data_IF_503626736032
#
_entry.id   IF_503626736032
#
_cell.length_a   1.000
_cell.length_b   1.000
_cell.length_c   1.000
_cell.angle_alpha   90.00
_cell.angle_beta   90.00
_cell.angle_gamma   90.00
#
_symmetry.space_group_name_H-M   'P 1'
#
loop_
_entity.id
_entity.type
_entity.pdbx_description
1 polymer ?
#
# COMPACT_ATOMS: atom_id res chain seq x y z
N UNK A 1 9.67 -8.13 -10.56
CA UNK A 1 8.75 -8.85 -10.07
C UNK A 1 7.69 -8.41 -9.14
N UNK A 2 6.76 -8.26 -9.61
CA UNK A 2 5.55 -7.14 -8.85
C UNK A 2 4.56 -9.32 -8.79
N UNK A 3 3.60 -9.77 -7.80
CA UNK A 3 2.73 -10.44 -7.49
C UNK A 3 1.31 -9.54 -8.62
N UNK A 4 1.72 -10.29 -9.76
CA UNK A 4 0.48 -10.41 -10.73
C UNK A 4 -0.52 -10.90 -9.80
N UNK A 5 -2.02 -10.40 -10.18
CA UNK A 5 -3.37 -11.37 -10.32
C UNK A 5 -3.25 -12.42 -10.49
N UNK A 6 -3.42 -13.47 -10.05
CA UNK A 6 -2.32 -14.99 -10.14
C UNK A 6 -3.98 -15.56 -10.65
N UNK A 7 -4.96 -15.41 -10.38
CA UNK A 7 -5.78 -15.70 -11.00
C UNK A 7 -7.51 -15.03 -11.24
N UNK A 8 -8.09 -16.59 -11.84
CA UNK A 8 -9.56 -15.73 -12.79
C UNK A 8 -10.62 -15.38 -11.65
N UNK A 9 -10.62 -16.11 -10.21
CA UNK A 9 -11.25 -15.81 -9.52
C UNK A 9 -10.83 -13.99 -8.78
N UNK A 10 -9.02 -13.84 -8.52
CA UNK A 10 -8.56 -12.76 -7.48
C UNK A 10 -9.51 -11.70 -8.89
N UNK A 11 -9.72 -11.66 -9.74
CA UNK A 11 -9.96 -11.07 -11.42
C UNK A 11 -11.77 -10.66 -10.90
N UNK A 12 -12.67 -11.55 -10.34
CA UNK A 12 -13.49 -11.57 -10.42
C UNK A 12 -14.26 -10.87 -9.53
N UNK A 13 -13.36 -11.31 -8.48
CA UNK A 13 -13.51 -9.90 -6.89
C UNK A 13 -13.02 -8.82 -7.25
N UNK A 14 -12.11 -7.96 -8.13
CA UNK A 14 -11.77 -7.29 -8.14
C UNK A 14 -12.90 -6.72 -8.81
N UNK A 15 -13.00 -7.02 -10.25
CA UNK A 15 -14.37 -6.68 -10.74
C UNK A 15 -15.82 -6.44 -9.68
N UNK A 16 -15.98 -7.40 -9.01
CA UNK A 16 -17.14 -7.20 -7.59
C UNK A 16 -16.88 -5.83 -7.11
N UNK A 17 -15.83 -5.88 -6.08
CA UNK A 17 -15.21 -4.77 -5.89
C UNK A 17 -15.19 -2.52 -6.59
N UNK A 18 -15.34 -3.14 -8.02
CA UNK A 18 -15.05 -2.03 -8.72
C UNK A 18 -16.65 -1.90 -8.85
N UNK A 19 -17.62 -2.93 -9.07
CA UNK A 19 -19.24 -2.56 -9.09
C UNK A 19 -19.88 -1.75 -7.71
N UNK A 20 -19.18 -2.26 -7.00
CA UNK A 20 -19.45 -1.82 -5.41
C UNK A 20 -19.59 -0.05 -5.54
N UNK A 21 -17.93 -0.18 -5.73
CA UNK A 21 -17.49 1.34 -5.83
C UNK A 21 -18.10 2.34 -6.88
N UNK A 22 -18.41 2.03 -7.85
CA UNK A 22 -19.47 2.80 -8.95
C UNK A 22 -20.98 3.47 -7.89
N UNK A 23 -20.98 2.93 -6.88
CA UNK A 23 -21.80 3.96 -5.74
C UNK A 23 -21.47 4.36 -4.59
N UNK A 24 -22.13 5.69 -4.33
CA UNK A 24 -21.46 6.36 -2.97
C UNK A 24 -21.56 5.22 -1.97
N UNK A 25 -22.37 4.84 -1.18
CA UNK A 25 -22.46 4.01 -0.17
C UNK A 25 -21.49 3.29 -0.56
N UNK A 26 -20.94 2.72 -1.76
CA UNK A 26 -19.68 1.97 -1.61
C UNK A 26 -18.56 2.36 -1.09
N UNK A 27 -18.61 3.47 -2.05
CA UNK A 27 -16.95 4.50 -1.70
C UNK A 27 -16.85 4.62 -0.10
N UNK A 28 -18.48 5.20 0.37
CA UNK A 28 -18.29 5.31 1.74
C UNK A 28 -18.10 4.00 3.09
N UNK A 29 -18.36 2.64 2.67
CA UNK A 29 -17.97 1.61 3.11
C UNK A 29 -16.63 0.96 3.16
N UNK A 30 -15.84 1.41 1.68
CA UNK A 30 -14.55 1.25 1.29
C UNK A 30 -13.77 2.33 1.85
N UNK A 31 -13.76 3.58 2.32
CA UNK A 31 -13.13 4.09 3.62
C UNK A 31 -12.94 3.60 4.72
N UNK A 32 -13.73 2.93 5.10
CA UNK A 32 -13.73 2.15 6.98
C UNK A 32 -12.92 1.06 6.51
N UNK A 33 -12.72 0.56 5.47
CA UNK A 33 -11.38 -0.77 5.43
C UNK A 33 -9.82 -0.43 5.58
N UNK A 34 -9.22 -1.19 5.43
CA UNK A 34 -7.21 -1.00 5.52
C UNK A 34 -7.16 -0.74 3.97
N UNK A 35 -8.28 -0.57 2.94
CA UNK A 35 -7.73 -0.66 1.64
C UNK A 35 -6.94 -1.60 0.59
N UNK A 36 -6.64 -1.33 -0.45
CA UNK A 36 -6.36 -2.39 -1.34
C UNK A 36 -4.50 -2.76 -1.04
N UNK A 37 -3.80 -3.52 -1.09
CA UNK A 37 -2.50 -3.52 -1.00
C UNK A 37 -2.11 -3.16 -2.81
N UNK A 38 -0.92 -2.91 -2.40
CA UNK A 38 -0.27 -1.71 -3.83
C UNK A 38 -0.86 -2.60 -5.34
N UNK A 39 -0.43 -4.22 -5.61
CA UNK A 39 -0.36 -4.94 -6.15
C UNK A 39 -1.90 -5.15 -7.12
N UNK A 40 -2.62 -5.42 -5.94
CA UNK A 40 -4.29 -5.11 -6.09
C UNK A 40 -5.27 -4.06 -6.10
N UNK A 41 -4.56 -2.76 -5.60
CA UNK A 41 -4.78 -1.53 -6.47
C UNK A 41 -4.35 -1.16 -7.55
N UNK A 42 -3.07 -1.51 -8.59
CA UNK A 42 -2.64 -1.50 -9.39
C UNK A 42 -3.70 -2.29 -10.79
N UNK A 43 -3.89 -3.27 -10.33
CA UNK A 43 -5.05 -4.07 -10.77
C UNK A 43 -6.60 -3.65 -11.21
N UNK A 44 -6.74 -3.15 -10.22
CA UNK A 44 -8.34 -2.58 -10.07
C UNK A 44 -7.91 -1.56 -10.44
N UNK A 45 -7.06 -0.21 -10.76
CA UNK A 45 -6.97 1.13 -11.68
C UNK A 45 -7.18 0.34 -13.09
N UNK A 46 -6.68 -0.40 -13.30
CA UNK A 46 -6.20 -0.60 -14.71
C UNK A 46 -7.66 -1.78 -15.32
N UNK A 47 -8.49 -1.78 -14.47
CA UNK A 47 -9.67 -2.17 -14.50
C UNK A 47 -10.81 -1.38 -14.43
N UNK A 48 -10.69 -0.41 -13.88
CA UNK A 48 -12.25 0.41 -13.25
C UNK A 48 -11.98 2.17 -14.29
N UNK A 49 -13.50 2.24 -14.46
CA UNK A 49 -13.31 3.64 -14.44
C UNK A 49 -13.41 4.47 -14.33
N UNK A 50 -12.46 5.72 -14.84
CA UNK A 50 -12.08 7.01 -14.70
C UNK A 50 -12.61 7.12 -13.04
N UNK A 51 -13.66 7.80 -12.78
CA UNK A 51 -14.21 8.34 -11.78
C UNK A 51 -14.25 7.53 -10.30
N UNK A 52 -14.08 5.77 -10.27
CA UNK A 52 -13.70 5.09 -9.48
C UNK A 52 -11.88 4.93 -9.39
N UNK A 53 -11.19 4.96 -10.34
CA UNK A 53 -9.81 5.05 -10.34
C UNK A 53 -9.17 6.06 -9.59
N UNK A 54 -9.82 7.18 -9.93
CA UNK A 54 -9.65 8.27 -9.07
C UNK A 54 -9.79 8.19 -7.89
N UNK A 55 -10.87 7.42 -6.82
CA UNK A 55 -11.31 7.38 -5.64
C UNK A 55 -10.67 6.92 -5.64
N UNK A 56 -10.07 5.73 -5.79
CA UNK A 56 -8.83 4.58 -5.14
C UNK A 56 -7.83 5.34 -5.33
N UNK A 57 -6.97 5.79 -5.80
CA UNK A 57 -6.28 6.40 -5.63
C UNK A 57 -6.03 7.62 -4.79
N UNK A 58 -6.89 8.84 -4.56
CA UNK A 58 -6.56 9.65 -3.44
C UNK A 58 -6.91 8.82 -2.57
N UNK A 59 -8.14 8.01 -1.51
CA UNK A 59 -7.80 6.62 -0.66
C UNK A 59 -6.74 6.19 -0.86
N UNK A 60 -5.91 5.96 -1.70
CA UNK A 60 -4.40 4.91 -1.48
C UNK A 60 -3.24 6.49 -0.84
N UNK A 61 -3.02 7.38 -1.19
CA UNK A 61 -2.69 8.50 -1.20
C UNK A 61 -2.46 8.97 0.92
N UNK A 62 -3.85 9.12 0.92
CA UNK A 62 -4.46 9.75 2.23
C UNK A 62 -3.72 8.20 2.96
N UNK A 63 -4.05 7.35 3.27
CA UNK A 63 -3.96 5.97 3.55
C UNK A 63 -1.96 5.70 3.66
N UNK A 64 -1.65 6.25 2.93
CA UNK A 64 0.00 5.99 2.55
C UNK A 64 0.21 6.49 3.10
N UNK A 65 0.34 8.33 3.56
CA UNK A 65 0.38 9.50 4.55
C UNK A 65 0.27 8.99 6.03
N UNK A 66 -0.86 8.59 6.51
CA UNK A 66 -1.07 8.15 7.52
C UNK A 66 -0.36 6.77 8.06
N UNK A 67 -0.23 6.22 7.02
CA UNK A 67 0.94 4.73 7.71
C UNK A 67 2.50 4.92 7.70
N UNK A 68 2.65 6.48 6.65
CA UNK A 68 3.96 7.14 7.06
C UNK A 68 4.27 7.94 8.23
N UNK A 69 3.19 8.25 9.06
CA UNK A 69 3.17 9.20 10.09
C UNK A 69 3.49 8.18 11.33
N UNK A 70 2.97 7.04 11.50
CA UNK A 70 2.74 6.23 12.22
C UNK A 70 4.11 5.49 12.22
N UNK A 71 4.71 4.94 11.33
CA UNK A 71 5.71 4.60 11.12
C UNK A 71 6.80 5.39 11.71
N UNK A 72 7.01 6.71 11.08
CA UNK A 72 7.99 7.85 11.50
C UNK A 72 7.92 7.86 13.21
N UNK A 73 6.39 7.86 13.86
CA UNK A 73 6.46 8.39 15.30
C UNK A 73 6.94 6.83 16.04
N UNK A 74 6.68 5.70 15.56
CA UNK A 74 7.27 4.37 15.92
C UNK A 74 8.72 4.56 15.88
N UNK A 75 9.13 4.61 14.91
CA UNK A 75 10.93 4.95 14.64
C UNK A 75 10.94 5.80 15.54
N UNK A 76 10.92 6.86 15.80
CA UNK A 76 11.33 7.94 16.56
C UNK A 76 10.60 7.43 18.33
N UNK A 77 10.06 7.07 18.62
CA UNK A 77 9.36 6.50 20.22
C UNK A 77 10.60 5.13 20.61
N UNK A 78 10.91 4.02 19.23
CA UNK A 78 11.49 2.73 19.25
C UNK A 78 13.32 3.46 19.55
N UNK A 79 13.60 4.11 19.02
CA UNK A 79 14.98 4.28 19.28
C UNK A 79 15.35 5.40 20.31
N UNK A 80 14.56 6.13 21.07
CA UNK A 80 14.05 6.73 22.62
C UNK A 80 14.20 5.76 23.10
N UNK A 81 13.38 4.63 23.20
CA UNK A 81 13.60 3.63 24.20
C UNK A 81 14.99 2.58 24.24
N UNK A 82 15.60 2.75 23.11
CA UNK A 82 17.31 2.16 23.01
C UNK A 82 18.16 2.68 22.26
N UNK A 83 18.38 4.15 22.94
CA UNK A 83 19.24 4.75 22.73
C UNK A 83 20.68 4.27 23.46
N UNK A 84 21.27 3.70 22.85
CA UNK A 84 22.96 2.67 22.94
C UNK A 84 23.12 1.59 22.23
N UNK A 85 22.07 0.79 21.75
CA UNK A 85 21.95 -0.74 21.34
C UNK A 85 21.76 -1.12 19.84
N UNK A 86 21.51 0.39 18.90
CA UNK A 86 21.09 -0.30 17.64
C UNK A 86 22.70 0.50 17.27
N UNK A 87 23.38 -0.41 15.62
CA UNK A 87 24.31 0.18 15.03
C UNK A 87 23.68 0.56 13.78
N UNK A 88 24.32 1.33 12.80
CA UNK A 88 23.90 1.68 11.67
C UNK A 88 23.26 1.09 10.70
N UNK A 89 23.51 -0.52 10.90
CA UNK A 89 23.21 -1.31 9.86
C UNK A 89 21.78 -2.07 10.35
N UNK A 90 21.44 -1.94 11.37
CA UNK A 90 19.84 -2.25 11.48
C UNK A 90 18.74 -1.04 11.95
N UNK A 91 19.20 0.13 12.03
CA UNK A 91 18.28 1.31 11.91
C UNK A 91 17.64 1.53 10.16
N UNK A 92 18.37 0.59 9.48
CA UNK A 92 18.19 0.32 7.91
C UNK A 92 17.25 -0.49 7.66
N UNK A 93 17.37 -1.96 8.47
CA UNK A 93 17.38 -3.40 8.11
C UNK A 93 15.59 -3.50 7.22
N UNK A 94 14.59 -2.80 7.99
CA UNK A 94 13.38 -3.17 8.01
C UNK A 94 13.53 -2.16 6.31
N UNK A 95 13.71 -1.71 5.94
CA UNK A 95 13.97 -0.80 4.52
C UNK A 95 14.00 -1.54 3.63
N UNK A 96 15.31 -2.25 3.98
CA UNK A 96 16.05 -3.23 2.57
C UNK A 96 15.00 -4.33 2.79
N UNK A 97 14.51 -5.14 3.79
CA UNK A 97 13.28 -6.18 3.64
C UNK A 97 12.16 -5.88 3.15
N UNK A 98 11.87 -4.19 3.08
CA UNK A 98 10.96 -3.85 2.49
C UNK A 98 11.03 -3.75 0.74
N UNK A 99 12.37 -3.32 0.80
CA UNK A 99 12.34 -3.40 -0.71
C UNK A 99 12.77 -4.56 -1.57
N UNK A 100 12.95 -5.68 -0.91
CA UNK A 100 13.07 -7.20 -1.32
C UNK A 100 11.99 -7.58 -1.65
N UNK A 101 10.91 -6.79 -0.46
CA UNK A 101 9.89 -7.88 -0.26
C UNK A 101 8.76 -7.07 -1.55
N UNK A 102 8.93 -5.82 -1.82
CA UNK A 102 8.16 -5.32 -2.95
C UNK A 102 8.77 -4.79 -3.73
N UNK A 103 10.06 -4.66 -3.78
CA UNK A 103 10.76 -4.05 -5.16
C UNK A 103 11.18 -2.34 -5.05
N UNK A 104 12.02 -1.69 -4.90
CA UNK A 104 12.46 -0.39 -5.22
C UNK A 104 11.82 -0.28 -6.56
N UNK A 105 11.01 0.92 -7.12
CA UNK A 105 11.32 1.62 -7.90
C UNK A 105 12.21 2.16 -8.67
N UNK A 106 13.14 2.36 -7.81
CA UNK A 106 14.43 2.91 -8.36
C UNK A 106 15.83 1.72 -8.50
N UNK A 107 15.74 1.22 -8.68
CA UNK A 107 16.92 0.47 -8.55
C UNK A 107 18.00 1.39 -9.57
N UNK A 108 19.32 1.94 -8.40
CA UNK A 108 20.41 2.10 -9.40
C UNK A 108 20.86 1.30 -9.24
N UNK A 109 21.56 0.53 -10.46
CA UNK A 109 22.68 -0.24 -10.83
C UNK A 109 23.95 0.75 -10.35
N UNK A 110 24.28 -0.21 -9.34
CA UNK A 110 25.64 -0.15 -8.72
C UNK A 110 26.61 -0.86 -9.66
#
# INVERSE_FOLDING_TARGET
MGTMVRTSSEQAQIQQLLARLATTEGQKLYTRTPGLCLPHLRAAIEMAPDPVAQFLLREQVQRSEEISEDLRSYTLKRDALRRGLLNKQEENAWRRALVQLVGERNVRVV
#
